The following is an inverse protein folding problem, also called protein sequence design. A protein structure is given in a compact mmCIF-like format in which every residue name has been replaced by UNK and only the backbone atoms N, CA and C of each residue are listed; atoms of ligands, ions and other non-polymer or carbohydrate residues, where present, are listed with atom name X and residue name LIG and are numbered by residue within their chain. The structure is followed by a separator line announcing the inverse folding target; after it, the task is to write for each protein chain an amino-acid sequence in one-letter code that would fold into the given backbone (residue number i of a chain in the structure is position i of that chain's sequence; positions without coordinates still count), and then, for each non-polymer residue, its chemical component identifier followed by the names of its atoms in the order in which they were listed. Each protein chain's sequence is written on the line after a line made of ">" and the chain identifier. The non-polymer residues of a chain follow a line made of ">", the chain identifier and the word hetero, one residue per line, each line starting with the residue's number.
data_IF_355747949097
#
_entry.id   IF_355747949097
#
_cell.length_a   1.000
_cell.length_b   1.000
_cell.length_c   1.000
_cell.angle_alpha   90.00
_cell.angle_beta   90.00
_cell.angle_gamma   90.00
#
_symmetry.space_group_name_H-M   'P 1'
#
loop_
_entity.id
_entity.type
_entity.pdbx_description
1 polymer ?
#
# COMPACT_ATOMS: atom_id res chain seq x y z
N UNK A 1 31.59 56.39 30.06
CA UNK A 1 30.90 55.22 28.79
C UNK A 1 30.00 56.38 28.08
N UNK A 2 30.84 56.60 26.94
CA UNK A 2 29.89 57.82 26.36
C UNK A 2 28.48 57.30 25.71
N UNK A 3 27.53 57.56 26.51
CA UNK A 3 26.11 57.64 25.97
C UNK A 3 25.64 58.07 24.44
N UNK A 4 26.56 58.37 23.52
CA UNK A 4 26.48 58.61 22.19
C UNK A 4 26.36 56.96 21.71
N UNK A 5 27.23 56.35 22.47
CA UNK A 5 27.84 55.05 21.77
C UNK A 5 26.62 54.36 21.65
N UNK A 6 26.11 54.00 23.00
CA UNK A 6 24.82 53.25 23.33
C UNK A 6 23.90 53.51 22.25
N UNK A 7 23.55 54.83 22.04
CA UNK A 7 21.83 55.36 20.80
C UNK A 7 22.44 54.69 19.48
N UNK A 8 23.67 54.45 18.87
CA UNK A 8 23.90 54.39 17.43
C UNK A 8 23.97 52.85 17.63
N UNK A 9 24.13 52.36 18.85
CA UNK A 9 24.11 50.31 18.93
C UNK A 9 22.56 50.03 19.00
N UNK A 10 21.95 50.86 19.19
CA UNK A 10 20.73 50.55 19.73
C UNK A 10 19.89 50.98 18.84
N UNK A 11 20.08 51.47 17.72
CA UNK A 11 19.37 52.33 16.15
C UNK A 11 20.21 51.04 15.69
N UNK A 12 21.29 50.87 15.83
CA UNK A 12 21.61 49.84 14.34
C UNK A 12 20.98 48.23 14.67
N UNK A 13 20.74 48.35 15.93
CA UNK A 13 19.97 46.77 16.45
C UNK A 13 18.39 46.86 15.99
N UNK A 14 17.96 48.52 16.03
CA UNK A 14 16.16 48.81 15.88
C UNK A 14 15.98 48.44 13.84
N UNK A 15 17.44 49.03 13.48
CA UNK A 15 17.00 48.97 11.86
C UNK A 15 17.56 47.70 11.73
N UNK A 16 18.72 46.92 11.96
CA UNK A 16 18.34 45.65 11.84
C UNK A 16 17.51 44.46 12.01
N UNK A 17 16.72 45.12 13.35
CA UNK A 17 15.82 43.62 13.39
C UNK A 17 14.44 44.07 12.83
N UNK A 18 14.52 45.32 12.34
CA UNK A 18 13.09 45.82 11.30
C UNK A 18 13.49 45.42 9.57
N UNK A 19 14.51 45.14 9.30
CA UNK A 19 14.83 44.51 8.21
C UNK A 19 14.84 42.87 8.59
N UNK A 20 15.28 42.44 9.55
CA UNK A 20 15.12 40.97 9.42
C UNK A 20 13.77 40.41 10.16
N UNK A 21 12.72 41.52 10.75
CA UNK A 21 11.50 40.93 10.72
C UNK A 21 11.09 40.96 9.84
N UNK A 22 11.41 42.41 8.78
CA UNK A 22 10.31 42.78 7.38
C UNK A 22 11.20 41.45 6.18
N UNK A 23 12.42 40.83 6.25
CA UNK A 23 12.51 39.84 5.84
C UNK A 23 12.42 38.47 5.90
N UNK A 24 11.79 38.06 7.49
CA UNK A 24 10.85 36.87 8.17
C UNK A 24 9.40 37.12 7.51
N UNK A 25 8.86 38.56 7.48
CA UNK A 25 7.94 38.54 6.95
C UNK A 25 7.58 38.54 5.46
N UNK A 26 8.25 38.53 4.75
CA UNK A 26 8.53 38.23 3.30
C UNK A 26 8.92 36.92 2.63
N UNK A 27 9.65 35.79 4.03
CA UNK A 27 9.82 34.90 3.79
C UNK A 27 8.86 34.01 4.11
N UNK A 28 7.62 34.43 5.26
CA UNK A 28 6.66 34.08 6.06
C UNK A 28 5.76 34.55 4.93
N UNK A 29 5.92 34.41 3.84
CA UNK A 29 4.67 34.41 2.79
C UNK A 29 4.95 33.47 1.51
N UNK A 30 6.30 32.85 1.16
CA UNK A 30 5.92 31.70 0.45
C UNK A 30 5.19 30.62 1.09
N UNK A 31 4.19 31.14 1.47
CA UNK A 31 2.95 30.17 1.76
C UNK A 31 3.42 28.97 0.86
N UNK A 32 3.61 27.24 1.39
CA UNK A 32 3.59 26.42 0.56
C UNK A 32 2.30 26.25 -0.31
N UNK A 33 2.06 27.22 -0.93
CA UNK A 33 0.66 27.02 -2.02
C UNK A 33 0.29 26.05 -2.78
N UNK A 34 0.04 24.90 -2.51
CA UNK A 34 -1.14 24.07 -3.84
C UNK A 34 -1.86 25.31 -4.27
N UNK A 35 -1.58 25.30 -5.65
CA UNK A 35 -2.89 26.16 -6.58
C UNK A 35 -3.70 25.25 -6.82
N UNK A 36 -4.86 25.33 -6.00
CA UNK A 36 -6.17 24.41 -6.81
C UNK A 36 -6.85 25.28 -8.25
N UNK A 37 -7.09 24.57 -8.95
CA UNK A 37 -7.12 24.68 -10.42
C UNK A 37 -8.99 24.81 -10.50
N UNK A 38 -9.29 23.70 -9.93
CA UNK A 38 -10.78 23.57 -10.24
C UNK A 38 -11.02 22.48 -8.75
N UNK A 39 -12.07 22.71 -8.24
CA UNK A 39 -12.65 22.29 -7.52
C UNK A 39 -14.24 21.78 -8.25
N UNK A 40 -14.92 22.38 -9.06
CA UNK A 40 -15.83 22.19 -9.99
C UNK A 40 -16.90 22.81 -9.34
N UNK A 41 -17.09 23.72 -7.88
CA UNK A 41 -17.66 24.16 -7.41
C UNK A 41 -18.83 25.43 -7.91
N UNK A 42 -19.64 25.85 -7.84
CA UNK A 42 -20.25 26.66 -8.34
C UNK A 42 -19.76 28.06 -9.13
N UNK A 43 -18.12 28.29 -8.22
CA UNK A 43 -17.76 29.35 -8.54
C UNK A 43 -16.03 28.57 -9.24
N UNK A 44 -16.31 27.78 -9.70
CA UNK A 44 -14.72 27.06 -10.15
C UNK A 44 -14.32 27.77 -11.23
N UNK A 45 -13.02 28.36 -11.36
CA UNK A 45 -12.97 29.70 -12.46
C UNK A 45 -12.67 29.05 -13.80
N UNK A 46 -12.66 27.62 -14.39
CA UNK A 46 -11.71 26.50 -15.28
C UNK A 46 -13.39 26.69 -15.56
N UNK A 47 -14.18 26.39 -16.81
CA UNK A 47 -14.93 25.46 -17.56
C UNK A 47 -14.44 24.43 -18.28
N UNK A 48 -15.17 22.97 -18.39
CA UNK A 48 -15.16 21.92 -18.84
C UNK A 48 -16.09 21.69 -20.19
N UNK A 49 -15.39 20.60 -21.10
CA UNK A 49 -16.73 20.77 -22.33
C UNK A 49 -16.05 19.15 -22.39
N UNK A 50 -16.58 18.70 -23.22
CA UNK A 50 -16.99 17.44 -23.86
C UNK A 50 -16.41 17.56 -25.50
N UNK A 51 -15.52 16.68 -25.50
CA UNK A 51 -15.08 16.56 -27.28
C UNK A 51 -15.25 15.01 -27.21
N UNK A 52 -15.95 14.82 -28.74
CA UNK A 52 -16.15 13.21 -28.70
C UNK A 52 -15.81 12.79 -30.86
N UNK A 53 -15.05 11.56 -30.64
CA UNK A 53 -14.63 10.90 -31.86
C UNK A 53 -15.47 11.26 -33.13
N UNK A 54 -17.00 11.83 -33.29
CA UNK A 54 -17.94 12.10 -34.30
C UNK A 54 -17.52 12.82 -35.68
N UNK A 55 -15.94 13.45 -35.38
CA UNK A 55 -15.38 13.91 -36.88
C UNK A 55 -15.50 13.07 -38.35
N UNK A 56 -14.82 12.37 -37.33
CA UNK A 56 -14.31 10.46 -38.63
C UNK A 56 -15.70 9.57 -38.67
N UNK A 57 -16.79 9.74 -38.29
CA UNK A 57 -18.19 8.85 -38.32
C UNK A 57 -17.51 8.02 -36.67
N UNK A 58 -17.20 8.12 -35.70
CA UNK A 58 -16.86 7.51 -34.22
C UNK A 58 -18.47 7.58 -33.85
N UNK A 59 -18.63 6.95 -32.64
CA UNK A 59 -19.60 6.73 -32.24
C UNK A 59 -19.40 6.71 -30.38
N UNK A 60 -19.09 6.97 -30.40
CA UNK A 60 -18.55 7.23 -28.84
C UNK A 60 -19.32 8.75 -27.76
N UNK A 61 -19.63 8.36 -27.00
CA UNK A 61 -20.50 9.55 -26.05
C UNK A 61 -19.90 9.55 -25.16
N UNK A 62 -20.28 11.36 -24.48
CA UNK A 62 -20.13 11.83 -23.32
C UNK A 62 -19.92 12.56 -22.80
N UNK A 63 -20.73 12.94 -21.46
CA UNK A 63 -20.93 14.14 -21.05
C UNK A 63 -20.43 14.71 -19.47
N UNK A 64 -20.40 15.60 -19.36
CA UNK A 64 -20.17 16.22 -17.73
C UNK A 64 -21.05 16.83 -17.00
N UNK A 65 -21.01 16.34 -15.83
CA UNK A 65 -22.34 16.92 -15.39
C UNK A 65 -22.13 16.98 -13.48
N UNK A 66 -22.72 18.14 -12.91
CA UNK A 66 -22.24 17.83 -11.34
C UNK A 66 -22.76 16.64 -10.99
N UNK A 67 -21.52 15.92 -10.12
CA UNK A 67 -21.63 14.36 -9.76
C UNK A 67 -21.94 14.99 -7.86
N UNK A 68 -22.09 14.07 -6.89
CA UNK A 68 -21.72 14.19 -5.57
C UNK A 68 -21.49 15.43 -5.12
N UNK A 69 -21.18 16.07 -4.00
CA UNK A 69 -20.60 17.39 -3.12
C UNK A 69 -19.77 18.12 -4.24
N UNK A 70 -20.74 18.82 -5.08
CA UNK A 70 -20.09 19.67 -6.25
C UNK A 70 -18.28 19.29 -7.03
N UNK A 71 -18.62 17.60 -7.02
CA UNK A 71 -17.77 17.31 -7.88
C UNK A 71 -18.14 17.10 -9.17
N UNK A 72 -16.72 17.29 -10.42
CA UNK A 72 -17.63 16.93 -11.77
C UNK A 72 -17.57 15.46 -11.85
N UNK A 73 -18.65 15.16 -12.52
CA UNK A 73 -18.80 13.71 -13.09
C UNK A 73 -18.88 13.06 -14.46
N UNK A 74 -18.07 12.50 -15.24
CA UNK A 74 -17.70 12.74 -16.51
C UNK A 74 -18.11 11.02 -16.49
N UNK A 75 -19.16 10.83 -17.65
CA UNK A 75 -19.72 9.35 -17.68
C UNK A 75 -20.15 9.70 -19.41
N UNK A 76 -20.35 8.17 -19.74
CA UNK A 76 -20.94 8.06 -21.50
C UNK A 76 -20.68 6.24 -21.88
N UNK A 77 -20.47 6.30 -23.12
CA UNK A 77 -19.97 4.93 -23.61
C UNK A 77 -19.37 5.13 -24.80
N UNK A 78 -18.32 4.23 -24.60
CA UNK A 78 -17.21 4.70 -25.52
C UNK A 78 -17.33 3.15 -27.06
N UNK A 79 -17.54 3.73 -27.79
CA UNK A 79 -17.43 2.56 -29.31
C UNK A 79 -16.26 2.82 -29.96
N UNK A 80 -15.85 1.54 -30.51
CA UNK A 80 -14.77 1.30 -31.26
C UNK A 80 -15.31 1.12 -32.93
N UNK A 81 -16.84 1.17 -32.97
CA UNK A 81 -17.25 1.42 -34.56
C UNK A 81 -16.61 2.62 -35.21
N UNK A 82 -16.44 2.66 -36.55
CA UNK A 82 -16.17 3.75 -38.05
C UNK A 82 -15.26 4.72 -37.08
N UNK A 83 -14.21 3.65 -37.10
CA UNK A 83 -12.13 4.54 -36.61
C UNK A 83 -12.78 5.17 -35.06
N UNK A 84 -13.37 4.74 -34.05
CA UNK A 84 -13.62 5.83 -32.91
C UNK A 84 -12.58 5.28 -31.91
N UNK A 85 -13.77 5.36 -30.94
CA UNK A 85 -12.92 4.81 -29.43
C UNK A 85 -12.35 5.56 -28.22
N UNK A 86 -12.48 7.03 -28.59
CA UNK A 86 -12.07 8.06 -27.12
C UNK A 86 -13.24 9.02 -27.18
N UNK A 87 -13.34 9.66 -25.61
CA UNK A 87 -14.41 10.52 -25.47
C UNK A 87 -13.04 11.58 -24.69
N UNK A 88 -13.07 12.64 -24.66
CA UNK A 88 -12.46 12.89 -23.54
C UNK A 88 -13.63 14.35 -22.90
N UNK A 89 -12.91 14.97 -21.65
CA UNK A 89 -13.25 16.18 -21.24
C UNK A 89 -12.10 17.27 -21.54
N UNK A 90 -12.53 18.29 -21.23
CA UNK A 90 -11.23 19.58 -21.33
C UNK A 90 -11.81 21.09 -21.36
N UNK A 91 -10.34 21.98 -20.73
CA UNK A 91 -10.55 23.11 -20.14
C UNK A 91 -10.70 23.66 -21.65
N UNK A 92 -11.44 24.95 -20.70
CA UNK A 92 -11.11 26.15 -22.01
C UNK A 92 -9.62 26.37 -22.03
N UNK A 93 -8.99 27.01 -23.35
CA UNK A 93 -7.50 27.52 -22.96
C UNK A 93 -7.50 29.13 -23.79
N UNK A 94 -6.62 29.73 -22.85
CA UNK A 94 -5.73 29.58 -22.22
C UNK A 94 -6.56 29.15 -20.37
N UNK A 95 -6.02 28.37 -19.80
CA UNK A 95 -6.16 28.52 -18.48
C UNK A 95 -5.10 29.54 -18.10
N UNK A 96 -5.63 29.55 -16.51
CA UNK A 96 -4.63 30.93 -15.65
C UNK A 96 -3.15 30.07 -16.02
N UNK A 97 -2.07 31.16 -15.71
CA UNK A 97 -0.78 30.53 -15.54
C UNK A 97 -0.45 29.68 -14.65
N UNK A 98 -0.24 28.30 -14.45
CA UNK A 98 -0.04 27.44 -13.01
C UNK A 98 1.61 28.49 -11.90
N UNK A 99 1.59 28.03 -10.85
CA UNK A 99 2.69 28.36 -10.33
C UNK A 99 3.49 27.49 -10.44
N UNK A 100 4.75 27.61 -10.11
CA UNK A 100 5.70 26.60 -10.21
C UNK A 100 5.67 25.64 -9.29
N UNK A 101 5.61 24.08 -9.92
CA UNK A 101 5.06 23.30 -8.67
C UNK A 101 6.13 21.75 -8.85
N UNK A 102 5.80 20.53 -8.39
CA UNK A 102 6.29 19.42 -8.80
C UNK A 102 5.53 18.62 -9.66
N UNK A 103 4.26 18.84 -9.56
CA UNK A 103 2.84 18.20 -10.79
C UNK A 103 1.49 18.70 -10.91
N UNK A 104 0.99 17.55 -10.90
CA UNK A 104 -0.56 18.02 -10.84
C UNK A 104 -1.32 16.86 -9.45
N UNK A 105 -1.55 16.91 -8.87
CA UNK A 105 -2.83 16.16 -7.85
C UNK A 105 -4.26 16.25 -8.75
N UNK A 106 -4.99 15.09 -8.66
CA UNK A 106 -6.41 14.88 -8.85
C UNK A 106 -6.88 13.87 -7.61
N UNK A 107 -7.90 13.98 -7.24
CA UNK A 107 -9.08 13.33 -6.76
C UNK A 107 -10.27 12.72 -7.34
N UNK A 108 -10.15 11.59 -7.77
CA UNK A 108 -11.09 10.40 -8.63
C UNK A 108 -11.45 9.33 -8.24
N UNK A 109 -12.39 9.01 -8.91
CA UNK A 109 -13.50 8.15 -8.74
C UNK A 109 -14.02 7.64 -9.80
N UNK A 110 -13.33 5.93 -9.90
CA UNK A 110 -13.56 5.46 -11.37
C UNK A 110 -14.36 4.07 -11.20
N UNK A 111 -14.03 3.75 -12.68
CA UNK A 111 -14.88 2.42 -12.43
C UNK A 111 -13.82 1.04 -13.26
N UNK A 112 -12.46 1.03 -13.02
CA UNK A 112 -11.93 -0.15 -13.06
C UNK A 112 -11.47 0.55 -15.12
N UNK A 113 -10.88 1.85 -15.18
CA UNK A 113 -10.23 1.95 -16.67
C UNK A 113 -9.30 2.76 -16.58
N UNK A 114 -8.65 2.78 -17.32
CA UNK A 114 -7.21 3.73 -17.82
C UNK A 114 -7.47 4.71 -18.74
N UNK A 115 -7.21 6.17 -17.68
CA UNK A 115 -7.75 7.54 -18.79
C UNK A 115 -6.07 7.86 -19.10
N UNK A 116 -6.03 8.99 -19.73
CA UNK A 116 -5.16 9.77 -19.73
C UNK A 116 -5.46 11.56 -19.43
N UNK A 117 -4.44 11.77 -18.45
CA UNK A 117 -4.32 13.20 -18.16
C UNK A 117 -3.54 14.07 -19.19
N UNK A 118 -4.03 15.27 -20.09
CA UNK A 118 -3.34 15.78 -20.80
C UNK A 118 -3.76 17.17 -20.89
N UNK A 119 -2.10 17.21 -20.70
CA UNK A 119 -1.74 18.64 -20.57
C UNK A 119 -1.49 19.61 -21.87
N UNK A 120 -1.67 20.64 -22.74
CA UNK A 120 -1.28 21.42 -23.47
C UNK A 120 -0.54 22.51 -23.24
N UNK A 121 0.71 22.80 -24.22
CA UNK A 121 1.69 23.82 -23.81
C UNK A 121 1.59 25.81 -24.81
N UNK A 122 1.75 25.87 -23.88
CA UNK A 122 1.31 27.85 -24.67
C UNK A 122 1.90 27.81 -26.01
N UNK A 123 2.83 27.27 -26.29
CA UNK A 123 3.79 27.76 -27.26
C UNK A 123 2.96 27.08 -28.21
N UNK A 124 2.79 25.48 -28.26
CA UNK A 124 2.25 24.79 -29.22
C UNK A 124 0.62 24.48 -29.54
N UNK A 125 0.50 25.30 -31.00
CA UNK A 125 -0.78 24.91 -31.61
C UNK A 125 -1.76 23.77 -31.61
N UNK A 126 -2.75 23.78 -30.99
CA UNK A 126 -3.58 22.91 -30.76
C UNK A 126 -3.45 21.58 -31.19
N UNK A 127 -3.22 21.92 -32.72
CA UNK A 127 -2.83 20.75 -33.75
C UNK A 127 -1.19 19.93 -33.62
N UNK A 128 -0.60 20.58 -32.65
CA UNK A 128 0.89 20.13 -32.78
C UNK A 128 0.95 19.16 -31.31
N UNK A 129 0.17 18.86 -30.88
CA UNK A 129 0.05 17.68 -29.84
C UNK A 129 -0.04 18.07 -28.69
N UNK A 130 -0.16 17.48 -27.58
CA UNK A 130 -0.16 17.45 -26.25
C UNK A 130 0.84 16.32 -25.01
N UNK A 131 0.61 16.97 -23.82
CA UNK A 131 1.76 16.04 -23.08
C UNK A 131 0.87 15.10 -22.30
N UNK A 132 0.83 13.68 -22.83
CA UNK A 132 0.13 12.94 -21.54
C UNK A 132 0.71 12.17 -20.40
N UNK A 133 0.07 11.90 -19.59
CA UNK A 133 0.32 11.41 -18.51
C UNK A 133 -0.54 9.69 -18.19
N UNK A 134 -0.50 8.72 -18.31
CA UNK A 134 -1.86 7.55 -18.16
C UNK A 134 -2.07 7.76 -16.50
N UNK A 135 -2.88 7.26 -16.28
CA UNK A 135 -3.24 6.96 -14.71
C UNK A 135 -4.18 5.83 -14.42
N UNK A 136 -4.42 4.95 -13.69
CA UNK A 136 -5.71 3.92 -13.54
C UNK A 136 -6.31 4.43 -12.47
N UNK A 137 -7.57 3.54 -13.16
CA UNK A 137 -8.69 4.01 -11.86
C UNK A 137 -9.70 2.61 -11.14
N UNK A 138 -9.77 2.49 -10.10
CA UNK A 138 -10.19 1.34 -9.35
C UNK A 138 -11.81 1.46 -9.37
N UNK A 139 -12.08 0.15 -8.91
CA UNK A 139 -13.68 0.00 -9.02
C UNK A 139 -14.45 1.19 -8.12
N UNK A 140 -14.99 2.23 -7.90
CA UNK A 140 -15.87 2.33 -6.77
C UNK A 140 -15.10 2.68 -5.60
N UNK A 141 -13.96 3.19 -5.36
CA UNK A 141 -12.89 4.28 -4.60
C UNK A 141 -12.53 5.60 -4.91
N UNK A 142 -12.57 6.09 -4.07
CA UNK A 142 -11.47 7.41 -4.19
C UNK A 142 -9.73 7.51 -3.90
N UNK A 143 -9.24 7.74 -5.12
CA UNK A 143 -7.82 7.40 -5.45
C UNK A 143 -7.66 9.19 -5.28
N UNK A 144 -5.97 9.59 -4.79
CA UNK A 144 -5.61 10.64 -5.21
C UNK A 144 -4.21 10.09 -5.91
N UNK A 145 -4.20 10.41 -7.15
CA UNK A 145 -3.17 10.56 -8.16
C UNK A 145 -2.49 11.71 -8.59
N UNK A 146 -1.03 11.43 -8.08
CA UNK A 146 -0.09 12.45 -8.65
C UNK A 146 0.46 12.26 -9.90
N UNK A 147 0.49 12.77 -10.77
CA UNK A 147 1.55 13.50 -11.99
C UNK A 147 2.26 14.37 -12.06
N UNK A 148 3.71 13.90 -11.71
CA UNK A 148 4.83 14.40 -11.95
C UNK A 148 5.37 15.21 -13.50
N UNK A 149 5.26 16.43 -13.43
CA UNK A 149 5.65 16.78 -14.69
C UNK A 149 6.50 16.34 -15.45
N UNK A 150 6.95 15.77 -14.98
CA UNK A 150 8.70 14.57 -15.43
C UNK A 150 8.24 13.61 -16.13
N UNK A 151 6.97 13.13 -15.87
CA UNK A 151 6.41 12.11 -16.63
C UNK A 151 5.64 12.32 -17.87
N UNK A 152 4.84 13.56 -18.09
CA UNK A 152 4.55 14.03 -19.05
C UNK A 152 5.40 13.52 -20.63
N UNK A 153 4.45 12.88 -21.29
CA UNK A 153 4.97 12.53 -22.17
C UNK A 153 4.53 13.73 -23.43
N UNK A 154 5.84 14.00 -24.41
CA UNK A 154 5.12 15.11 -25.71
C UNK A 154 4.30 14.15 -26.71
N UNK A 155 3.06 14.28 -27.02
CA UNK A 155 2.31 12.95 -28.26
C UNK A 155 1.60 13.83 -29.12
N UNK A 156 1.54 13.78 -30.13
CA UNK A 156 0.37 13.91 -31.10
C UNK A 156 -0.03 12.82 -32.46
N UNK A 157 -1.32 12.47 -31.52
CA UNK A 157 -2.00 11.72 -32.45
C UNK A 157 -1.26 10.63 -32.30
N UNK A 158 -0.71 10.00 -31.63
CA UNK A 158 0.07 9.02 -31.05
C UNK A 158 1.49 8.46 -31.57
N UNK A 159 1.64 9.51 -32.22
CA UNK A 159 3.42 9.51 -32.22
C UNK A 159 3.71 10.54 -30.93
N UNK A 160 5.21 9.82 -31.43
CA UNK A 160 5.70 10.17 -29.86
C UNK A 160 6.86 11.48 -30.35
N UNK A 161 6.95 12.58 -29.55
CA UNK A 161 7.46 13.93 -29.57
C UNK A 161 8.10 14.04 -28.76
N UNK A 162 8.94 13.25 -27.99
CA UNK A 162 9.81 13.21 -26.74
C UNK A 162 10.49 13.66 -27.12
N UNK A 163 11.21 14.17 -28.15
CA UNK A 163 12.48 15.58 -28.07
C UNK A 163 12.30 16.44 -28.24
N UNK A 164 10.42 16.99 -27.32
CA UNK A 164 10.10 18.42 -27.45
C UNK A 164 10.62 18.66 -25.60
N UNK A 165 11.00 19.89 -25.27
CA UNK A 165 11.26 19.62 -23.97
C UNK A 165 9.99 19.18 -22.84
N UNK A 166 10.36 18.73 -21.45
CA UNK A 166 9.61 18.99 -20.04
C UNK A 166 9.25 19.61 -19.84
N UNK A 167 7.28 19.06 -19.89
CA UNK A 167 6.68 20.06 -19.69
C UNK A 167 6.79 20.51 -18.05
N UNK A 168 6.55 21.97 -18.04
CA UNK A 168 6.65 22.62 -16.79
C UNK A 168 5.51 23.38 -16.13
N UNK A 169 4.69 23.68 -15.05
CA UNK A 169 3.99 24.10 -14.54
C UNK A 169 3.11 25.13 -15.73
N UNK A 170 4.62 25.89 -15.58
CA UNK A 170 3.97 27.55 -16.44
C UNK A 170 3.61 27.82 -18.08
N UNK A 171 4.11 26.55 -18.55
CA UNK A 171 3.79 26.12 -19.78
C UNK A 171 2.55 25.44 -19.85
N UNK A 172 1.86 25.11 -19.34
CA UNK A 172 0.40 24.91 -19.16
C UNK A 172 -0.47 25.75 -19.70
N UNK A 173 -1.33 25.41 -20.75
CA UNK A 173 -2.27 26.50 -21.01
C UNK A 173 -3.49 25.57 -21.16
N UNK A 174 -4.12 24.49 -21.29
CA UNK A 174 -5.59 23.70 -20.79
C UNK A 174 -5.12 22.33 -20.67
N UNK A 175 -5.71 21.64 -19.48
CA UNK A 175 -6.01 20.45 -19.05
C UNK A 175 -7.11 19.91 -19.83
N UNK A 176 -6.94 18.13 -19.85
CA UNK A 176 -8.03 17.67 -20.32
C UNK A 176 -7.48 16.17 -20.28
N UNK A 177 -8.77 15.47 -19.99
CA UNK A 177 -8.91 13.60 -19.77
C UNK A 177 -9.36 13.12 -20.65
N UNK A 178 -8.45 12.11 -21.28
CA UNK A 178 -9.22 11.60 -22.32
C UNK A 178 -9.50 10.09 -21.40
N UNK A 179 -10.61 9.12 -21.82
CA UNK A 179 -10.59 8.24 -22.01
C UNK A 179 -10.22 7.02 -23.29
N UNK A 180 -8.93 7.10 -23.90
CA UNK A 180 -8.55 6.24 -25.02
C UNK A 180 -8.09 4.90 -24.73
N UNK A 181 -8.70 3.52 -23.71
CA UNK A 181 -7.86 2.86 -23.10
C UNK A 181 -8.57 1.66 -24.43
N UNK A 182 -8.60 1.93 -25.60
CA UNK A 182 -9.14 1.00 -26.98
C UNK A 182 -9.78 0.11 -26.09
N UNK A 183 -11.02 0.45 -25.11
CA UNK A 183 -11.92 -0.48 -24.92
C UNK A 183 -13.58 -0.22 -25.03
N UNK A 184 -14.09 -0.81 -25.53
CA UNK A 184 -16.11 -0.47 -25.71
C UNK A 184 -16.88 -0.95 -24.69
N UNK A 185 -17.16 0.44 -24.18
CA UNK A 185 -18.40 0.27 -23.38
C UNK A 185 -18.58 1.23 -22.33
N UNK A 186 -19.50 1.19 -21.13
CA UNK A 186 -19.63 2.56 -20.54
C UNK A 186 -18.82 2.75 -19.12
N UNK A 187 -18.57 4.22 -19.35
CA UNK A 187 -17.72 4.76 -18.10
C UNK A 187 -17.78 5.33 -17.43
N UNK A 188 -17.37 5.83 -16.12
CA UNK A 188 -17.86 7.02 -15.05
C UNK A 188 -16.50 7.31 -14.57
N UNK A 189 -16.48 8.49 -14.68
CA UNK A 189 -15.45 9.06 -14.24
C UNK A 189 -15.67 10.02 -12.99
N UNK A 190 -15.72 10.38 -11.40
CA UNK A 190 -16.11 11.44 -10.80
C UNK A 190 -14.68 12.15 -10.11
N UNK A 191 -14.51 13.30 -10.33
CA UNK A 191 -13.56 14.18 -9.85
C UNK A 191 -13.49 15.49 -8.92
N UNK A 192 -13.19 15.11 -7.64
CA UNK A 192 -13.76 16.02 -6.50
C UNK A 192 -12.59 17.28 -7.02
N UNK A 193 -11.43 17.02 -6.84
CA UNK A 193 -10.17 18.48 -7.08
C UNK A 193 -9.18 17.99 -8.31
N UNK A 194 -9.03 19.11 -8.89
CA UNK A 194 -7.60 19.16 -9.62
C UNK A 194 -6.57 20.53 -8.87
N UNK A 195 -5.75 20.15 -8.62
CA UNK A 195 -4.66 21.15 -8.28
C UNK A 195 -3.18 20.72 -8.32
N UNK A 196 -2.40 21.93 -8.04
CA UNK A 196 -0.93 21.54 -8.12
C UNK A 196 -0.64 20.93 -6.84
N UNK A 197 0.52 20.28 -6.74
CA UNK A 197 1.20 20.05 -5.35
C UNK A 197 2.64 20.34 -5.97
N UNK A 198 3.26 20.65 -4.55
CA UNK A 198 4.94 21.46 -4.51
C UNK A 198 5.53 20.07 -3.92
N UNK A 199 7.16 19.90 -4.20
CA UNK A 199 7.99 19.19 -3.13
C UNK A 199 8.91 19.81 -3.04
N UNK A 200 9.50 19.84 -1.60
CA UNK A 200 11.06 20.77 -1.21
C UNK A 200 11.90 19.94 -2.26
N UNK A 201 13.08 20.17 -1.35
CA UNK A 201 13.85 19.78 -2.76
C UNK A 201 14.94 19.21 -2.86
N UNK A 202 14.63 17.83 -3.06
CA UNK A 202 15.13 16.59 -3.93
C UNK A 202 14.52 16.10 -4.61
N UNK A 203 15.22 16.07 -6.12
CA UNK A 203 14.89 14.92 -7.33
C UNK A 203 14.67 13.75 -6.35
N UNK A 204 13.18 13.43 -6.37
CA UNK A 204 12.76 11.61 -6.13
C UNK A 204 11.59 11.54 -6.87
N UNK A 205 11.68 10.98 -8.01
CA UNK A 205 10.20 10.14 -8.41
C UNK A 205 9.36 9.78 -7.16
N UNK A 206 8.01 9.25 -7.09
CA UNK A 206 6.97 9.00 -6.50
C UNK A 206 7.63 7.48 -5.76
N UNK A 207 8.38 8.03 -4.25
CA UNK A 207 8.60 7.07 -3.48
C UNK A 207 7.81 6.12 -2.86
N UNK A 208 7.81 4.80 -3.21
CA UNK A 208 7.19 3.75 -2.21
C UNK A 208 6.39 4.30 -0.68
N UNK A 209 7.36 4.97 0.19
CA UNK A 209 6.80 5.51 1.05
C UNK A 209 5.67 6.31 1.16
N UNK A 210 5.98 7.39 0.35
CA UNK A 210 4.50 8.29 0.12
C UNK A 210 3.36 7.31 -0.64
N UNK A 211 3.65 6.58 -1.56
CA UNK A 211 2.37 5.85 -1.62
C UNK A 211 1.80 4.70 -0.72
N UNK A 212 2.43 4.15 0.12
CA UNK A 212 2.04 3.29 1.38
C UNK A 212 1.42 4.46 2.02
N UNK A 213 1.69 5.68 2.62
CA UNK A 213 1.12 6.76 3.33
C UNK A 213 0.18 7.11 2.59
N UNK A 214 -0.29 7.00 1.56
CA UNK A 214 -1.42 7.56 0.57
C UNK A 214 -2.71 6.38 0.67
N UNK A 215 -2.60 4.93 0.56
CA UNK A 215 -3.43 3.77 0.21
C UNK A 215 -2.71 3.04 0.67
N UNK A 216 -1.77 2.56 1.86
CA UNK A 216 -1.95 1.56 2.96
C UNK A 216 -1.13 2.01 4.44
N UNK A 217 -1.83 3.07 4.99
CA UNK A 217 -1.34 3.95 6.31
C UNK A 217 -1.49 2.46 7.32
N UNK A 218 -1.74 1.90 7.16
CA UNK A 218 -1.83 0.64 8.70
C UNK A 218 0.05 -0.17 8.48
N UNK A 219 -0.08 -0.08 7.25
CA UNK A 219 1.12 -0.76 6.75
C UNK A 219 2.54 0.14 7.03
N UNK A 220 2.21 1.33 6.65
CA UNK A 220 3.65 2.61 6.67
C UNK A 220 3.59 2.56 8.27
N UNK A 221 2.74 2.99 9.17
CA UNK A 221 2.66 2.83 10.74
C UNK A 221 3.62 1.41 11.09
N UNK A 222 3.41 0.77 10.85
CA UNK A 222 3.81 -0.86 11.26
C UNK A 222 5.44 -0.92 10.96
N UNK A 223 5.61 -0.88 9.94
CA UNK A 223 7.26 -0.26 9.22
C UNK A 223 7.72 0.81 10.25
N UNK A 224 7.27 1.68 10.39
CA UNK A 224 7.68 3.03 10.98
C UNK A 224 7.91 2.69 12.74
N UNK A 225 6.90 1.57 13.42
CA UNK A 225 7.47 1.55 14.92
C UNK A 225 8.27 0.17 14.94
N UNK A 226 8.45 -0.55 13.35
CA UNK A 226 9.56 -1.66 13.06
C UNK A 226 10.91 -0.67 13.27
N UNK A 227 11.04 0.40 12.85
CA UNK A 227 12.24 1.06 12.55
C UNK A 227 12.63 0.98 11.00
N UNK A 228 11.66 0.38 10.30
CA UNK A 228 12.34 0.05 8.73
C UNK A 228 11.57 1.09 7.85
N UNK A 229 11.07 2.26 8.38
CA UNK A 229 10.60 3.14 7.35
C UNK A 229 11.84 3.67 6.94
N UNK A 230 13.46 3.69 7.32
CA UNK A 230 14.47 4.57 6.18
C UNK A 230 14.66 3.27 5.55
N UNK A 231 14.51 2.24 5.92
CA UNK A 231 15.24 1.20 4.99
C UNK A 231 14.18 1.19 3.60
N UNK A 232 12.58 1.32 4.12
CA UNK A 232 11.79 1.42 2.69
C UNK A 232 11.82 2.54 2.27
N UNK A 233 12.38 3.64 2.60
CA UNK A 233 12.85 4.82 1.58
C UNK A 233 13.83 5.10 0.96
N UNK A 234 14.53 4.20 1.08
CA UNK A 234 16.09 4.28 0.62
C UNK A 234 15.69 2.76 -0.57
N UNK A 235 14.66 2.30 -0.12
CA UNK A 235 14.11 0.47 -1.65
C UNK A 235 13.87 1.22 -2.54
N UNK A 236 15.18 1.38 -3.62
CA UNK A 236 15.44 1.57 -4.99
C UNK A 236 14.43 0.86 -5.76
N UNK A 237 14.91 -0.95 -5.85
CA UNK A 237 14.32 -1.86 -6.99
C UNK A 237 13.67 -3.23 -5.87
N UNK A 238 12.56 -4.28 -6.35
CA UNK A 238 12.11 -4.94 -5.95
C UNK A 238 10.83 -5.07 -5.98
N UNK A 239 10.32 -6.16 -5.61
CA UNK A 239 8.81 -6.06 -5.41
C UNK A 239 8.74 -5.82 -4.00
N UNK A 240 7.19 -5.09 -3.95
CA UNK A 240 6.41 -5.39 -2.31
C UNK A 240 4.99 -5.59 -2.34
N UNK A 241 4.77 -6.98 -1.51
CA UNK A 241 3.23 -7.51 -1.68
C UNK A 241 2.40 -6.47 -0.49
N UNK A 242 2.03 -5.34 -0.73
CA UNK A 242 1.31 -4.46 0.28
C UNK A 242 -0.21 -5.04 0.76
N UNK A 243 -0.76 -5.20 2.02
CA UNK A 243 -1.66 -5.71 2.72
C UNK A 243 -2.33 -4.88 2.14
N UNK A 244 -4.06 -4.80 2.15
CA UNK A 244 -4.68 -3.84 1.84
C UNK A 244 -5.56 -3.30 3.68
N UNK A 245 -6.47 -2.55 3.51
CA UNK A 245 -6.84 -2.36 4.91
C UNK A 245 -7.72 -3.29 5.43
N UNK A 246 -8.40 -3.56 4.62
CA UNK A 246 -9.17 -4.79 4.69
C UNK A 246 -8.48 -5.92 5.00
N UNK A 247 -7.37 -6.59 4.60
CA UNK A 247 -5.98 -7.34 5.05
C UNK A 247 -5.65 -7.10 6.54
N UNK A 248 -5.90 -6.28 7.12
CA UNK A 248 -5.37 -6.14 8.05
C UNK A 248 -6.81 -5.86 9.26
N UNK A 249 -7.70 -5.44 8.74
CA UNK A 249 -9.23 -5.65 9.56
C UNK A 249 -9.47 -7.61 9.48
N UNK A 250 -8.96 -8.52 9.09
CA UNK A 250 -9.22 -9.68 9.00
C UNK A 250 -8.24 -10.32 10.40
N UNK A 251 -7.04 -9.64 10.50
CA UNK A 251 -6.70 -10.23 11.69
C UNK A 251 -7.25 -9.68 12.79
N UNK A 252 -7.01 -11.37 13.84
CA UNK A 252 -8.13 -11.02 15.04
C UNK A 252 -7.04 -9.73 16.08
N UNK A 253 -8.33 -8.97 16.74
CA UNK A 253 -7.83 -8.23 17.34
C UNK A 253 -6.97 -8.42 18.64
N UNK A 254 -6.41 -9.61 19.23
CA UNK A 254 -5.81 -9.86 20.37
C UNK A 254 -4.46 -10.42 19.85
N UNK A 255 -4.32 -11.08 18.62
CA UNK A 255 -2.97 -11.04 17.66
C UNK A 255 -2.39 -9.55 17.33
N UNK A 256 -3.12 -8.66 17.19
CA UNK A 256 -2.82 -7.15 16.69
C UNK A 256 -2.40 -6.69 17.89
N UNK A 257 -2.51 -6.70 18.91
CA UNK A 257 -2.63 -6.10 20.35
C UNK A 257 -1.06 -7.07 20.38
N UNK A 258 -0.92 -8.11 20.89
CA UNK A 258 0.19 -8.85 20.84
C UNK A 258 1.44 -8.48 19.77
N UNK A 259 1.33 -8.73 18.90
CA UNK A 259 2.07 -8.25 18.10
C UNK A 259 2.70 -6.41 18.00
N UNK A 260 2.03 -5.68 18.18
CA UNK A 260 2.52 -4.34 18.84
C UNK A 260 3.14 -3.96 19.94
N UNK A 261 3.54 -5.34 20.62
CA UNK A 261 4.06 -5.00 22.16
C UNK A 261 5.64 -4.96 21.80
N UNK A 262 6.67 -3.82 22.72
CA UNK A 262 7.77 -3.36 21.95
C UNK A 262 8.76 -4.64 22.16
N UNK A 263 8.14 -5.95 22.97
CA UNK A 263 8.92 -7.26 23.03
C UNK A 263 8.78 -8.17 21.62
N UNK A 264 7.72 -7.77 21.08
CA UNK A 264 7.11 -8.88 19.45
C UNK A 264 8.27 -8.11 18.47
N UNK A 265 8.32 -6.92 18.54
CA UNK A 265 9.01 -5.65 17.23
C UNK A 265 10.03 -6.73 16.48
N UNK A 266 10.84 -7.42 16.76
CA UNK A 266 11.39 -8.65 15.87
C UNK A 266 10.72 -9.94 15.20
N UNK A 267 9.55 -9.96 15.82
CA UNK A 267 8.52 -10.96 15.39
C UNK A 267 7.64 -10.27 14.13
N UNK A 268 7.14 -8.71 13.93
CA UNK A 268 6.56 -8.23 13.56
C UNK A 268 7.48 -7.58 12.40
N UNK A 269 8.44 -7.36 12.66
CA UNK A 269 9.98 -7.18 11.30
C UNK A 269 9.70 -8.70 10.57
N UNK A 270 9.66 -9.44 10.75
CA UNK A 270 9.64 -10.54 10.26
C UNK A 270 8.31 -10.86 9.73
N UNK A 271 7.35 -10.34 9.87
CA UNK A 271 6.04 -10.33 9.14
C UNK A 271 6.35 -9.19 8.07
N UNK A 272 6.61 -8.32 8.67
CA UNK A 272 7.01 -7.28 7.23
C UNK A 272 7.60 -7.52 6.22
N UNK A 273 9.42 -8.18 6.53
CA UNK A 273 9.64 -8.59 5.88
C UNK A 273 9.30 -9.38 4.53
N UNK A 274 8.01 -10.68 5.37
CA UNK A 274 7.57 -11.80 4.33
C UNK A 274 7.14 -10.79 3.40
N UNK A 275 6.54 -9.98 2.79
CA UNK A 275 5.99 -9.16 2.09
C UNK A 275 6.79 -8.15 1.05
N UNK A 276 8.13 -8.60 1.49
CA UNK A 276 9.18 -7.82 0.17
C UNK A 276 9.97 -8.92 -0.14
N UNK A 277 10.32 -8.77 -1.55
CA UNK A 277 11.58 -9.50 -2.45
C UNK A 277 12.28 -8.97 -2.98
N UNK A 278 13.47 -9.02 -3.07
CA UNK A 278 14.81 -8.40 -3.32
C UNK A 278 14.41 -8.74 -5.12
N UNK A 279 14.33 -9.12 -5.89
CA UNK A 279 13.49 -9.12 -7.58
C UNK A 279 12.39 -8.25 -7.73
N UNK A 280 12.67 -8.02 -8.55
CA UNK A 280 11.34 -6.93 -9.14
C UNK A 280 11.04 -7.90 -10.49
N UNK A 281 9.91 -8.39 -10.06
CA UNK A 281 8.79 -8.85 -10.73
C UNK A 281 7.64 -8.64 -10.63
N UNK A 282 7.15 -9.03 -11.88
CA UNK A 282 5.38 -8.67 -12.19
C UNK A 282 4.40 -9.11 -11.80
N UNK A 283 3.33 -9.49 -11.46
CA UNK A 283 2.87 -10.69 -10.87
C UNK A 283 2.61 -12.03 -11.82
N UNK A 284 2.74 -11.94 -13.06
CA UNK A 284 2.85 -12.58 -14.30
C UNK A 284 4.26 -13.56 -14.29
N UNK A 285 4.97 -13.01 -13.78
CA UNK A 285 6.01 -13.73 -13.39
C UNK A 285 6.81 -14.39 -12.69
N UNK A 286 5.84 -13.61 -11.20
CA UNK A 286 5.52 -14.66 -10.47
C UNK A 286 4.90 -16.11 -10.26
N UNK A 287 4.19 -16.01 -11.10
CA UNK A 287 3.00 -17.82 -11.10
C UNK A 287 4.11 -18.70 -11.44
N UNK A 288 4.08 -19.66 -10.56
CA UNK A 288 4.59 -21.13 -10.41
C UNK A 288 6.07 -20.78 -9.97
N UNK A 289 6.44 -19.70 -9.98
CA UNK A 289 8.17 -19.69 -9.85
C UNK A 289 8.27 -19.34 -7.83
N UNK A 290 7.39 -18.89 -7.17
CA UNK A 290 7.54 -19.15 -5.90
C UNK A 290 8.22 -18.13 -5.39
N UNK A 291 8.23 -16.90 -5.76
CA UNK A 291 9.52 -16.17 -5.23
C UNK A 291 9.49 -15.95 -3.85
N UNK A 292 11.12 -16.02 -3.39
CA UNK A 292 11.36 -16.13 -1.65
C UNK A 292 11.49 -14.54 -1.22
N UNK A 293 11.17 -14.36 -0.17
CA UNK A 293 10.60 -12.74 0.57
C UNK A 293 12.11 -12.78 1.04
N UNK A 294 12.45 -11.58 1.78
CA UNK A 294 13.45 -10.63 2.42
C UNK A 294 13.46 -11.84 3.96
N UNK A 295 12.72 -11.83 4.28
CA UNK A 295 12.50 -13.20 5.69
C UNK A 295 12.91 -14.39 5.10
N UNK A 296 12.97 -14.74 4.20
CA UNK A 296 13.73 -16.39 3.82
C UNK A 296 11.93 -17.19 3.44
N UNK A 297 11.02 -16.65 3.43
CA UNK A 297 9.72 -17.52 3.13
C UNK A 297 9.60 -17.43 1.82
N UNK A 298 9.07 -18.41 1.35
CA UNK A 298 8.38 -18.35 -0.26
C UNK A 298 7.04 -18.39 0.06
N UNK A 299 7.01 -17.17 -1.62
CA UNK A 299 5.41 -16.60 -1.31
C UNK A 299 5.09 -17.82 -2.42
N UNK A 300 3.69 -18.46 -2.61
CA UNK A 300 3.23 -19.12 -3.49
C UNK A 300 2.26 -18.16 -4.49
N UNK A 301 2.92 -17.68 -5.72
CA UNK A 301 1.63 -17.38 -6.38
C UNK A 301 0.89 -17.75 -7.99
N UNK A 302 -0.64 -18.13 -7.91
CA UNK A 302 -0.86 -19.40 -8.57
C UNK A 302 -2.04 -18.61 -8.71
N UNK A 303 -2.49 -19.06 -9.90
CA UNK A 303 -4.04 -18.68 -10.70
C UNK A 303 -4.90 -19.94 -9.55
N UNK A 304 -6.15 -19.13 -8.98
CA UNK A 304 -6.89 -20.31 -7.91
C UNK A 304 -7.64 -21.24 -8.93
N UNK A 305 -7.95 -21.17 -10.31
CA UNK A 305 -8.49 -22.39 -10.93
C UNK A 305 -7.62 -22.18 -12.44
N UNK A 306 -8.30 -23.17 -12.88
CA UNK A 306 -7.92 -23.50 -14.43
C UNK A 306 -8.70 -22.70 -15.23
N UNK A 307 -9.80 -21.82 -14.50
CA UNK A 307 -10.53 -20.96 -15.89
C UNK A 307 -9.69 -19.75 -15.07
N UNK A 308 -8.84 -19.61 -14.76
CA UNK A 308 -7.76 -18.30 -14.14
C UNK A 308 -8.34 -16.95 -14.00
N UNK A 309 -9.56 -16.93 -13.31
CA UNK A 309 -10.61 -15.80 -12.57
C UNK A 309 -9.80 -14.85 -11.63
N UNK A 310 -8.67 -15.37 -11.17
CA UNK A 310 -7.83 -14.46 -10.12
C UNK A 310 -6.66 -15.24 -9.66
N UNK A 311 -5.80 -14.38 -9.48
CA UNK A 311 -4.40 -14.74 -8.74
C UNK A 311 -4.47 -14.67 -7.59
N UNK A 312 -4.10 -16.02 -6.72
CA UNK A 312 -3.98 -16.00 -4.94
C UNK A 312 -2.07 -15.63 -5.04
N UNK A 313 -2.13 -15.12 -3.81
CA UNK A 313 -0.99 -14.90 -3.49
C UNK A 313 -1.03 -15.03 -2.13
N UNK A 314 0.12 -15.93 -1.55
CA UNK A 314 0.24 -17.04 -0.14
C UNK A 314 -1.46 -16.96 -0.20
N UNK A 315 -1.92 -16.94 1.03
CA UNK A 315 -3.49 -17.02 1.72
C UNK A 315 -4.56 -16.10 1.15
N UNK A 316 -4.09 -14.72 0.64
CA UNK A 316 -4.85 -14.27 0.10
C UNK A 316 -4.95 -14.05 -1.40
N UNK A 317 -5.55 -13.25 -1.97
CA UNK A 317 -5.56 -12.84 -3.13
C UNK A 317 -5.42 -11.53 -3.84
N UNK A 318 -4.49 -11.20 -5.11
CA UNK A 318 -4.11 -10.01 -5.44
C UNK A 318 -5.25 -8.91 -5.64
N UNK A 319 -5.55 -7.76 -5.13
CA UNK A 319 -5.96 -7.11 -5.08
C UNK A 319 -6.44 -6.26 -6.74
N UNK A 320 -4.90 -5.70 -6.53
CA UNK A 320 -4.07 -4.62 -7.65
C UNK A 320 -2.89 -5.07 -8.09
N UNK A 321 -1.90 -5.23 -9.01
CA UNK A 321 -0.83 -5.58 -9.48
C UNK A 321 -0.06 -4.72 -10.26
N UNK A 322 1.29 -4.84 -10.28
CA UNK A 322 2.24 -4.53 -11.37
C UNK A 322 2.21 -2.96 -10.93
N UNK A 323 2.26 -2.49 -10.03
CA UNK A 323 2.37 -0.82 -10.21
C UNK A 323 3.40 -0.55 -9.88
N UNK A 324 4.53 0.40 -10.46
CA UNK A 324 5.95 0.39 -10.59
C UNK A 324 6.12 2.18 -10.03
N UNK A 325 6.26 2.05 -8.45
CA UNK A 325 6.55 3.16 -7.81
C UNK A 325 7.94 3.51 -7.33
N UNK A 326 8.59 4.43 -7.57
CA UNK A 326 10.04 4.95 -7.74
C UNK A 326 11.13 3.61 -8.07
N UNK A 327 10.58 2.73 -8.55
CA UNK A 327 11.74 1.88 -9.32
C UNK A 327 11.14 0.24 -8.56
N UNK A 328 10.52 0.17 -7.24
CA UNK A 328 9.74 -1.17 -6.29
C UNK A 328 8.84 -1.05 -7.46
N UNK A 329 8.05 -2.27 -7.45
CA UNK A 329 7.13 -2.92 -7.97
C UNK A 329 6.13 -3.25 -6.87
N UNK A 330 4.73 -2.72 -6.86
CA UNK A 330 3.67 -3.16 -5.62
C UNK A 330 2.64 -3.51 -6.39
N UNK A 331 2.25 -4.88 -5.42
CA UNK A 331 1.04 -5.39 -5.58
C UNK A 331 0.65 -5.25 -4.38
N UNK A 332 -1.03 -5.17 -4.66
CA UNK A 332 -1.84 -4.97 -3.50
C UNK A 332 -2.09 -6.13 -3.12
N UNK A 333 -2.44 -6.78 -1.88
CA UNK A 333 -3.15 -8.28 -1.55
C UNK A 333 -4.12 -8.24 -0.62
N UNK A 334 -4.97 -8.89 -0.32
CA UNK A 334 -5.94 -9.25 0.19
C UNK A 334 -6.07 -9.83 1.80
N UNK A 335 -5.11 -10.20 1.88
CA UNK A 335 -4.38 -10.86 3.00
C UNK A 335 -2.97 -10.97 3.88
N UNK A 336 -2.90 -10.46 4.59
CA UNK A 336 -1.59 -10.64 5.25
C UNK A 336 -0.51 -11.69 5.16
N UNK A 337 0.51 -11.70 4.73
CA UNK A 337 1.67 -13.03 4.68
C UNK A 337 2.30 -13.09 5.82
N UNK A 338 1.97 -14.55 6.15
CA UNK A 338 2.62 -14.72 7.72
C UNK A 338 3.35 -15.97 7.71
N UNK A 339 4.83 -15.51 7.97
CA UNK A 339 5.74 -16.65 7.65
C UNK A 339 5.64 -18.41 7.88
N UNK A 340 5.58 -19.40 7.91
CA UNK A 340 5.12 -20.76 8.22
C UNK A 340 6.06 -21.12 9.59
N UNK A 341 7.40 -20.35 10.09
CA UNK A 341 7.74 -20.25 11.24
C UNK A 341 7.23 -19.49 12.12
N UNK A 342 6.04 -18.66 12.15
CA UNK A 342 5.77 -17.72 12.74
C UNK A 342 5.58 -18.25 14.52
N UNK A 343 5.74 -17.58 15.32
CA UNK A 343 5.25 -18.02 16.85
C UNK A 343 5.55 -16.96 17.32
N UNK A 344 4.12 -16.49 18.26
CA UNK A 344 4.72 -14.86 19.42
C UNK A 344 5.15 -15.79 20.58
N UNK A 345 5.71 -16.94 20.72
CA UNK A 345 6.65 -17.19 22.06
C UNK A 345 7.80 -17.18 21.64
N UNK A 346 8.18 -17.05 22.91
CA UNK A 346 9.86 -16.64 22.48
C UNK A 346 10.78 -18.28 22.41
N UNK A 347 12.20 -17.39 21.50
CA UNK A 347 12.81 -19.11 21.04
C UNK A 347 13.37 -19.57 22.11
N UNK A 348 13.26 -18.98 23.33
CA UNK A 348 14.15 -19.68 24.65
C UNK A 348 12.42 -20.26 25.06
N UNK A 349 11.18 -19.91 25.23
CA UNK A 349 10.40 -20.32 25.81
C UNK A 349 9.93 -21.45 24.65
N UNK A 350 9.79 -21.49 23.61
CA UNK A 350 9.50 -22.75 22.60
C UNK A 350 11.06 -24.03 22.77
N UNK A 351 12.09 -23.55 23.12
CA UNK A 351 13.21 -24.46 23.46
C UNK A 351 12.87 -24.93 25.00
N UNK A 352 12.42 -24.40 25.60
CA UNK A 352 11.95 -25.03 27.08
C UNK A 352 10.85 -25.68 27.09
N UNK A 353 9.79 -25.53 26.47
CA UNK A 353 8.87 -26.59 25.79
C UNK A 353 9.33 -27.55 25.72
N UNK A 354 10.24 -27.25 24.97
CA UNK A 354 10.86 -28.50 23.44
C UNK A 354 11.84 -29.85 25.05
N UNK A 355 12.16 -29.32 25.37
CA UNK A 355 12.96 -29.66 26.35
C UNK A 355 12.33 -30.43 27.89
N UNK A 356 11.62 -29.62 27.66
CA UNK A 356 10.28 -30.11 28.79
C UNK A 356 9.83 -31.69 28.27
N UNK A 357 8.89 -31.75 27.58
CA UNK A 357 7.92 -32.39 26.55
C UNK A 357 9.16 -33.51 26.31
N UNK A 358 10.39 -33.45 25.74
CA UNK A 358 11.45 -34.52 25.80
C UNK A 358 11.48 -35.54 27.16
N UNK A 359 12.10 -34.27 28.18
CA UNK A 359 11.81 -34.96 28.79
C UNK A 359 11.04 -35.77 30.18
N UNK A 360 9.48 -35.30 29.70
CA UNK A 360 8.08 -35.74 30.15
C UNK A 360 8.54 -37.61 29.34
N UNK A 361 8.76 -37.55 27.99
CA UNK A 361 9.10 -38.71 27.19
C UNK A 361 10.31 -39.93 28.30
N UNK A 362 10.95 -39.30 27.87
CA UNK A 362 12.02 -39.95 29.27
C UNK A 362 11.73 -40.76 29.89
N UNK A 363 10.80 -39.59 30.98
CA UNK A 363 10.44 -40.28 32.18
C UNK A 363 9.19 -40.88 32.20
N UNK A 364 8.16 -40.90 31.58
CA UNK A 364 7.45 -42.25 31.14
C UNK A 364 7.50 -43.21 30.25
N UNK A 365 8.04 -43.25 29.21
CA UNK A 365 8.41 -44.59 28.53
C UNK A 365 8.73 -45.63 29.52
N UNK A 366 10.03 -45.38 30.46
CA UNK A 366 10.60 -46.46 30.90
C UNK A 366 9.51 -47.02 31.86
N UNK A 367 8.23 -46.12 32.22
CA UNK A 367 7.75 -46.76 33.15
C UNK A 367 6.16 -47.56 32.90
N UNK A 368 6.07 -47.02 31.27
CA UNK A 368 4.77 -47.81 30.92
C UNK A 368 5.87 -49.40 30.13
N UNK A 369 6.87 -49.42 30.35
CA UNK A 369 7.83 -50.54 29.47
C UNK A 369 8.11 -51.37 29.95
N UNK A 370 7.80 -51.21 31.93
CA UNK A 370 7.80 -51.90 32.87
C UNK A 370 6.69 -52.17 33.24
N UNK A 371 5.48 -51.96 32.49
CA UNK A 371 4.41 -52.66 32.96
C UNK A 371 3.50 -51.74 33.73
N UNK A 372 4.34 -50.54 34.27
CA UNK A 372 3.26 -49.60 35.48
C UNK A 372 2.88 -48.45 34.61
N UNK A 373 1.20 -48.72 33.97
CA UNK A 373 0.73 -47.54 32.76
C UNK A 373 -0.18 -46.78 33.64
N UNK A 374 -0.14 -47.20 34.81
CA UNK A 374 -1.05 -46.34 35.36
C UNK A 374 -0.20 -44.97 35.99
N UNK A 375 1.22 -45.40 36.34
CA UNK A 375 2.27 -44.37 36.65
C UNK A 375 2.98 -43.65 35.45
N UNK A 376 2.54 -44.10 34.37
CA UNK A 376 2.82 -43.34 33.06
C UNK A 376 2.14 -42.42 32.89
N UNK A 377 0.68 -43.27 32.94
CA UNK A 377 -0.26 -41.84 32.80
C UNK A 377 -0.23 -40.64 33.59
N UNK A 378 0.07 -41.04 34.96
CA UNK A 378 -0.18 -39.59 35.60
C UNK A 378 1.38 -38.83 35.88
N UNK A 379 2.27 -39.08 35.32
CA UNK A 379 3.21 -38.69 35.01
C UNK A 379 3.35 -37.99 33.71
N UNK A 380 2.58 -38.34 32.40
CA UNK A 380 2.15 -37.71 31.63
C UNK A 380 1.16 -36.34 32.14
N UNK A 381 -0.08 -36.67 32.52
CA UNK A 381 -1.04 -35.68 33.13
C UNK A 381 -0.14 -34.75 33.80
N UNK A 382 0.38 -34.79 34.99
CA UNK A 382 0.94 -33.89 35.77
C UNK A 382 1.74 -33.09 35.12
N UNK A 383 3.05 -33.65 33.58
CA UNK A 383 3.68 -32.86 32.79
C UNK A 383 2.78 -31.78 32.03
N UNK A 384 1.22 -32.41 31.35
CA UNK A 384 0.78 -31.58 31.00
C UNK A 384 -0.29 -30.64 31.72
N UNK A 385 -0.22 -30.86 32.56
CA UNK A 385 -1.11 -30.00 33.94
C UNK A 385 0.09 -28.72 34.04
N UNK A 386 1.13 -28.64 33.86
CA UNK A 386 2.43 -28.21 34.55
C UNK A 386 2.54 -27.09 33.43
N UNK A 387 2.01 -28.20 31.71
CA UNK A 387 2.47 -26.94 30.39
C UNK A 387 1.51 -26.23 30.25
N UNK A 388 0.10 -26.42 30.79
CA UNK A 388 -0.48 -25.95 30.46
C UNK A 388 -0.72 -24.18 31.47
N UNK A 389 0.05 -24.64 32.37
CA UNK A 389 0.47 -22.95 33.12
C UNK A 389 1.35 -22.22 32.39
N UNK A 390 2.34 -23.02 31.46
CA UNK A 390 3.18 -21.59 30.92
C UNK A 390 2.87 -20.43 30.14
N UNK A 391 3.18 -19.35 30.15
CA UNK A 391 2.30 -18.18 30.06
C UNK A 391 3.12 -18.44 28.38
N UNK A 392 4.56 -18.77 27.85
CA UNK A 392 4.53 -19.02 26.24
C UNK A 392 4.17 -20.69 25.08
N UNK A 393 2.94 -20.87 26.16
CA UNK A 393 1.71 -21.78 25.11
C UNK A 393 0.94 -21.12 24.38
N UNK A 394 0.77 -21.65 22.98
CA UNK A 394 -0.31 -21.32 22.59
C UNK A 394 -1.73 -21.52 23.10
N UNK A 395 -2.44 -20.60 22.78
CA UNK A 395 -4.07 -19.88 23.40
C UNK A 395 -4.64 -21.67 22.88
N UNK A 396 -4.80 -22.32 21.67
CA UNK A 396 -5.16 -23.39 20.97
C UNK A 396 -4.90 -24.88 21.63
N UNK A 397 -3.58 -24.39 21.90
CA UNK A 397 -2.55 -26.17 22.32
C UNK A 397 -3.29 -25.92 24.25
N UNK A 398 -2.90 -24.78 24.70
CA UNK A 398 -3.62 -24.81 25.80
C UNK A 398 -5.11 -25.66 26.13
N UNK A 399 -5.96 -24.80 25.35
CA UNK A 399 -7.47 -25.42 25.36
C UNK A 399 -7.14 -26.84 25.01
N UNK A 400 -6.45 -27.14 24.34
CA UNK A 400 -6.76 -28.59 23.51
C UNK A 400 -6.18 -29.66 25.07
N UNK A 401 -5.39 -29.25 25.41
CA UNK A 401 -4.83 -30.16 27.14
C UNK A 401 -5.58 -29.79 27.80
N UNK A 402 -6.42 -28.94 27.80
CA UNK A 402 -7.29 -28.86 29.63
C UNK A 402 -8.69 -29.58 28.95
N UNK A 403 -9.25 -29.71 27.59
CA UNK A 403 -10.31 -30.79 27.31
C UNK A 403 -9.73 -32.40 27.63
N UNK A 404 -8.28 -32.18 26.92
CA UNK A 404 -7.93 -33.77 27.61
C UNK A 404 -7.81 -34.27 28.75
N UNK A 405 -7.55 -32.89 29.78
CA UNK A 405 -7.42 -33.41 31.18
C UNK A 405 -8.69 -33.41 31.99
N UNK A 406 -9.79 -33.07 31.18
CA UNK A 406 -11.45 -33.09 31.28
C UNK A 406 -11.72 -34.28 31.08
N UNK A 407 -11.33 -35.19 29.99
CA UNK A 407 -11.47 -36.33 29.59
C UNK A 407 -10.90 -37.43 30.17
N UNK A 408 -10.12 -37.10 31.38
CA UNK A 408 -9.30 -38.19 32.33
C UNK A 408 -10.41 -39.06 32.96
N UNK A 409 -11.64 -38.64 33.51
CA UNK A 409 -12.34 -39.19 34.32
C UNK A 409 -12.83 -40.29 33.38
N UNK A 410 -12.69 -40.24 31.74
CA UNK A 410 -13.74 -41.28 31.17
C UNK A 410 -13.28 -42.36 30.55
N UNK A 411 -11.53 -42.31 30.53
CA UNK A 411 -10.51 -43.37 29.80
C UNK A 411 -9.76 -44.29 30.81
N UNK A 412 -9.62 -45.78 30.77
CA UNK A 412 -8.56 -46.17 31.42
C UNK A 412 -7.31 -45.66 31.19
N UNK A 413 -6.14 -46.45 32.32
CA UNK A 413 -4.94 -46.18 32.41
C UNK A 413 -4.26 -46.24 31.59
N UNK A 414 -3.96 -46.87 30.37
CA UNK A 414 -3.43 -47.53 29.12
C UNK A 414 -4.25 -46.75 27.87
N UNK A 415 -5.27 -45.99 27.90
CA UNK A 415 -6.35 -45.20 26.73
C UNK A 415 -5.36 -44.01 27.56
N UNK A 416 -5.82 -43.60 29.04
CA UNK A 416 -4.65 -42.19 29.14
C UNK A 416 -3.67 -42.43 28.54
N UNK A 417 -2.90 -42.99 28.92
CA UNK A 417 -1.06 -42.55 28.61
C UNK A 417 -0.85 -42.53 27.17
N UNK A 418 -1.78 -43.52 25.90
CA UNK A 418 -1.71 -43.26 25.02
C UNK A 418 -2.01 -42.30 24.22
N UNK A 419 -3.38 -41.69 24.74
CA UNK A 419 -4.26 -40.25 25.15
C UNK A 419 -3.05 -39.05 25.23
N UNK A 420 -2.56 -39.13 25.80
CA UNK A 420 -1.51 -38.01 26.05
C UNK A 420 -0.46 -38.18 25.72
N UNK A 421 0.48 -39.50 25.44
CA UNK A 421 1.43 -39.00 24.74
C UNK A 421 1.44 -38.82 23.47
N UNK A 422 -0.13 -39.20 22.75
CA UNK A 422 -0.09 -38.57 21.01
C UNK A 422 -0.36 -36.64 21.42
N UNK A 423 -0.78 -36.64 22.39
CA UNK A 423 -0.90 -34.90 22.32
C UNK A 423 0.47 -34.33 22.88
N UNK A 424 1.43 -34.96 23.66
CA UNK A 424 2.85 -34.93 24.18
C UNK A 424 3.86 -34.64 22.46
N UNK A 425 3.30 -36.28 21.71
CA UNK A 425 3.76 -35.65 20.17
C UNK A 425 3.48 -34.85 19.36
N UNK A 426 2.30 -34.74 19.59
CA UNK A 426 1.79 -33.43 18.81
C UNK A 426 2.70 -32.29 18.97
N UNK A 427 2.82 -32.06 20.15
CA UNK A 427 3.30 -30.41 20.90
C UNK A 427 4.88 -30.18 20.40
N UNK A 428 5.64 -31.72 20.54
CA UNK A 428 7.14 -32.40 20.28
C UNK A 428 7.21 -31.43 18.79
N UNK A 429 6.27 -31.86 17.80
CA UNK A 429 6.78 -31.75 17.00
C UNK A 429 6.14 -29.79 16.13
N UNK A 430 5.87 -29.34 17.31
CA UNK A 430 5.95 -27.14 17.19
C UNK A 430 7.08 -26.91 17.85
N UNK A 431 7.37 -27.32 19.34
CA UNK A 431 7.86 -27.04 20.35
C UNK A 431 9.19 -27.57 19.94
N UNK A 432 9.89 -28.76 19.38
CA UNK A 432 11.01 -29.66 19.97
C UNK A 432 11.69 -29.93 18.81
#
# INVERSE_FOLDING_TARGET
>A
MNVLNVYGVILRQRFLTRIQTMITTLTLLAVLSQQLITDFGADSPVKWTTVHDTVMGGRSSGKISKGSAETLLFKGNVSLENNGGFVSARTARPIERLAQSAGIEIRVKGAGRTYQFSCSHRDIPLRGGGYWQSFETLDSEWQIIQLPWQNFKATSFGRDLSQLPTLKAEDVSSLAIYLYDKKSGPFRLEIDYIKTYQDSPVSSPATVTNYLGLQHPTLLSLLEACDLDSAVASFDSGTLFAPTEEAFAKLPTELVTALLLPENKDKLQSILLSHVVAESQTIFNSIGESPVSLSGNTIAVDWENKEKDFINVGAGRLIAGDLLIGGVVVHAISDVIIPENFSLDSDDSIKSIGAFLSTTISNGVPVFNRGDVQECADIYQKSLVKLSEFDGLIVRDRNKILDLLLRRASVDAQEAAWMYRREIDRLLRVYG
#
